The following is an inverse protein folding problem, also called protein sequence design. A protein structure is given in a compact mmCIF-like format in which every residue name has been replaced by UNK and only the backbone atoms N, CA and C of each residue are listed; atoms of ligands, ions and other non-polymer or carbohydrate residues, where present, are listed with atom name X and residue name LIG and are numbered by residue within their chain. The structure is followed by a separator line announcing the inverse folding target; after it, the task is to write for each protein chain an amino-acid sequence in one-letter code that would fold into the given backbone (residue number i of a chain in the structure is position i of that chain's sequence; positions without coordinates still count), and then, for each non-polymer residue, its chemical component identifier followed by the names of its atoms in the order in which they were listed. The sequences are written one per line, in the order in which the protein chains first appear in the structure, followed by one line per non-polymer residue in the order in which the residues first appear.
data_IF_570125683652
#
_entry.id   IF_570125683652
#
_cell.length_a   1.000
_cell.length_b   1.000
_cell.length_c   1.000
_cell.angle_alpha   90.00
_cell.angle_beta   90.00
_cell.angle_gamma   90.00
#
_symmetry.space_group_name_H-M   'P 1'
#
loop_
_entity.id
_entity.type
_entity.pdbx_description
1 polymer ?
#
# COMPACT_ATOMS: atom_id res chain seq x y z
N UNK A 1 9.23 10.35 -16.52
CA UNK A 1 7.46 11.44 -16.36
C UNK A 1 7.01 10.39 -15.20
N UNK A 2 6.33 9.51 -15.53
CA UNK A 2 5.70 8.30 -14.54
C UNK A 2 6.48 8.32 -13.15
N UNK A 3 7.55 8.24 -13.00
CA UNK A 3 8.22 8.17 -11.53
C UNK A 3 8.25 9.47 -10.69
N UNK A 4 8.41 10.23 -11.81
CA UNK A 4 8.15 11.84 -10.91
C UNK A 4 7.27 12.22 -10.80
N UNK A 5 6.19 11.84 -11.08
CA UNK A 5 4.98 12.09 -10.85
C UNK A 5 4.56 11.30 -9.75
N UNK A 6 4.50 10.02 -9.83
CA UNK A 6 5.12 9.01 -8.47
C UNK A 6 5.36 9.69 -6.92
N UNK A 7 6.75 10.38 -7.08
CA UNK A 7 7.39 11.34 -6.35
C UNK A 7 6.68 12.33 -5.64
N UNK A 8 6.50 12.92 -6.42
CA UNK A 8 5.83 14.34 -6.27
C UNK A 8 4.41 14.04 -5.41
N UNK A 9 3.73 12.93 -5.96
CA UNK A 9 2.40 13.20 -5.20
C UNK A 9 2.82 12.20 -4.02
N UNK A 10 3.80 11.44 -3.97
CA UNK A 10 3.81 10.95 -2.28
C UNK A 10 4.49 12.24 -1.43
N UNK A 11 5.41 12.61 -1.78
CA UNK A 11 5.80 13.91 -1.47
C UNK A 11 4.42 14.90 -0.39
N UNK A 12 3.88 15.07 -1.73
CA UNK A 12 2.21 16.03 -1.40
C UNK A 12 1.96 15.21 -0.18
N UNK A 13 1.72 13.49 -0.32
CA UNK A 13 0.78 13.14 0.96
C UNK A 13 1.61 12.92 2.28
N UNK A 14 2.97 12.86 2.26
CA UNK A 14 4.14 13.39 3.40
C UNK A 14 3.78 14.64 3.65
N UNK A 15 3.39 15.65 3.30
CA UNK A 15 3.44 16.91 3.69
C UNK A 15 1.72 17.27 4.33
N UNK A 16 1.13 16.41 4.18
CA UNK A 16 -0.44 16.38 4.62
C UNK A 16 -0.48 15.76 5.54
N UNK A 17 -0.26 14.21 5.51
CA UNK A 17 -0.41 13.08 6.46
C UNK A 17 1.11 13.16 7.74
N UNK A 18 1.21 12.36 8.51
CA UNK A 18 1.82 11.90 9.31
C UNK A 18 3.25 10.96 8.72
N UNK A 19 4.47 11.19 8.28
CA UNK A 19 5.26 10.32 7.62
C UNK A 19 4.92 9.28 7.73
N UNK A 20 4.93 8.80 9.34
CA UNK A 20 4.25 7.20 10.04
C UNK A 20 3.68 6.53 9.25
N UNK A 21 1.89 7.48 9.38
CA UNK A 21 0.45 7.16 8.68
C UNK A 21 0.94 7.01 7.31
N UNK A 22 1.24 8.07 6.45
CA UNK A 22 1.85 7.93 5.40
C UNK A 22 2.50 6.58 4.53
N UNK A 23 4.09 6.52 4.98
CA UNK A 23 4.65 5.33 4.64
C UNK A 23 3.43 3.54 4.66
N UNK A 24 2.97 3.51 5.68
CA UNK A 24 2.10 2.29 6.17
C UNK A 24 1.27 2.27 5.44
N UNK A 25 0.68 3.93 4.36
CA UNK A 25 -0.70 4.12 3.19
C UNK A 25 0.46 3.20 2.28
N UNK A 26 0.99 3.80 1.62
CA UNK A 26 2.28 3.46 0.62
C UNK A 26 2.62 1.87 0.26
N UNK A 27 2.65 1.07 1.75
CA UNK A 27 2.54 -0.52 1.60
C UNK A 27 1.60 -1.43 1.01
N UNK A 28 -0.04 -0.19 0.80
CA UNK A 28 -0.81 -0.75 0.43
C UNK A 28 -0.65 -0.92 -1.21
N UNK A 29 0.30 -0.49 -1.91
CA UNK A 29 1.13 -0.68 -3.26
C UNK A 29 0.95 -2.08 -3.26
N UNK A 30 1.54 -2.90 -2.53
CA UNK A 30 2.19 -3.82 -2.61
C UNK A 30 0.42 -5.16 -2.84
N UNK A 31 -0.31 -4.72 -2.70
CA UNK A 31 -1.87 -5.44 -2.33
C UNK A 31 -2.12 -5.13 -3.37
N UNK A 32 -2.10 -3.31 -4.03
CA UNK A 32 -2.88 -3.23 -5.31
C UNK A 32 -1.77 -4.18 -6.15
N UNK A 33 -0.72 -4.41 -6.59
CA UNK A 33 0.09 -4.94 -7.34
C UNK A 33 -0.35 -6.74 -7.63
N UNK A 34 -0.28 -7.22 -6.09
CA UNK A 34 -0.97 -8.74 -5.93
C UNK A 34 -2.27 -8.88 -6.39
N UNK A 35 -3.15 -7.98 -6.40
CA UNK A 35 -4.59 -7.59 -7.50
C UNK A 35 -4.86 -7.46 -8.55
N UNK A 36 -4.06 -6.98 -8.75
CA UNK A 36 -2.98 -6.65 -10.52
C UNK A 36 -2.97 -8.06 -11.19
N UNK A 37 -1.74 -8.45 -10.23
CA UNK A 37 -1.14 -9.68 -10.89
C UNK A 37 -1.92 -10.90 -10.91
N UNK A 38 -2.91 -10.85 -10.33
CA UNK A 38 -4.26 -11.96 -10.36
C UNK A 38 -5.47 -11.41 -11.11
N UNK A 39 -5.55 -10.36 -11.57
CA UNK A 39 -6.17 -10.22 -13.15
C UNK A 39 -5.69 -10.45 -13.96
N UNK A 40 -4.53 -9.75 -14.54
CA UNK A 40 -3.98 -9.29 -15.78
C UNK A 40 -2.74 -10.60 -15.98
N UNK A 41 -2.40 -11.50 -15.32
CA UNK A 41 -1.80 -12.56 -15.41
C UNK A 41 -2.06 -14.08 -14.68
N UNK A 42 -3.36 -13.58 -14.26
CA UNK A 42 -4.14 -15.03 -14.09
C UNK A 42 -3.15 -15.82 -12.74
N UNK A 43 -2.15 -15.24 -12.16
CA UNK A 43 -1.42 -16.06 -11.30
C UNK A 43 -1.91 -16.35 -9.63
N UNK A 44 -2.28 -17.56 -9.63
CA UNK A 44 -2.89 -18.01 -8.06
C UNK A 44 -1.56 -17.51 -6.98
N UNK A 45 -2.45 -16.60 -6.24
CA UNK A 45 -1.76 -16.21 -4.92
C UNK A 45 -1.33 -17.18 -4.19
N UNK A 46 0.04 -17.12 -3.47
CA UNK A 46 0.87 -18.41 -2.72
C UNK A 46 -0.16 -17.85 -1.09
N UNK A 47 -0.07 -18.40 -0.77
CA UNK A 47 -0.57 -18.55 1.06
C UNK A 47 0.22 -17.55 1.40
N UNK A 48 1.52 -17.47 1.17
CA UNK A 48 2.34 -16.34 1.92
C UNK A 48 1.78 -14.93 1.33
N UNK A 49 1.51 -14.73 0.05
CA UNK A 49 0.80 -13.56 -0.28
C UNK A 49 -0.27 -13.04 0.12
N UNK A 50 -1.42 -13.94 0.56
CA UNK A 50 -2.42 -13.32 1.02
C UNK A 50 -2.21 -13.31 2.05
N UNK A 51 -1.94 -13.95 3.41
CA UNK A 51 -0.99 -13.53 4.67
C UNK A 51 -0.06 -12.33 4.94
N UNK A 52 0.08 -12.31 3.77
CA UNK A 52 1.04 -10.55 3.85
C UNK A 52 0.24 -9.41 3.17
N UNK A 53 -0.55 -9.78 2.34
CA UNK A 53 -1.94 -8.70 2.54
C UNK A 53 -2.73 -8.51 3.39
N UNK A 54 -2.72 -9.62 3.68
CA UNK A 54 -3.93 -9.09 5.21
C UNK A 54 -3.01 -8.71 6.37
N UNK A 55 -2.00 -8.91 6.45
CA UNK A 55 -0.88 -8.39 7.38
C UNK A 55 -1.34 -6.21 7.06
N UNK A 56 -1.02 -6.21 5.66
CA UNK A 56 -0.27 -5.24 5.31
C UNK A 56 -2.34 -3.94 5.59
N UNK A 57 -3.50 -4.84 5.01
CA UNK A 57 -4.24 -4.05 5.10
C UNK A 57 -4.69 -3.48 6.70
N UNK A 58 -4.85 -4.49 7.48
CA UNK A 58 -4.66 -4.79 8.82
C UNK A 58 -3.73 -3.46 9.74
N UNK A 59 -2.50 -3.79 9.17
CA UNK A 59 -1.74 -2.43 9.43
C UNK A 59 -1.88 -1.22 9.37
N UNK A 60 -2.29 -1.00 7.75
CA UNK A 60 -2.93 0.17 7.78
C UNK A 60 -4.43 1.00 8.28
N UNK A 61 -4.91 -0.24 8.55
CA UNK A 61 -6.60 0.41 9.23
C UNK A 61 -6.46 0.48 11.02
N UNK A 62 -5.23 -0.40 11.78
CA UNK A 62 -4.68 -0.39 12.76
C UNK A 62 -4.03 1.46 13.15
N UNK A 63 -3.39 1.26 11.93
CA UNK A 63 -2.45 2.95 11.95
C UNK A 63 -3.88 3.79 11.71
N UNK A 64 -4.32 3.88 11.03
CA UNK A 64 -5.40 5.21 10.85
C UNK A 64 -6.28 5.57 12.11
N UNK A 65 -6.57 3.99 12.87
CA UNK A 65 -7.19 4.36 14.28
C UNK A 65 -6.33 4.80 15.15
N UNK A 66 -4.81 4.79 15.05
CA UNK A 66 -4.16 5.65 16.36
C UNK A 66 -3.83 6.70 15.88
N UNK A 67 -3.81 7.31 14.63
CA UNK A 67 -3.09 8.60 14.17
C UNK A 67 -4.62 9.49 14.63
N UNK A 68 -5.91 9.01 14.95
CA UNK A 68 -6.97 9.25 15.01
C UNK A 68 -6.94 10.23 17.00
#
# INVERSE_FOLDING_TARGET
MVVVLNIYLINYGFRHVHAVLASNILTLESVFALVLAIIFYRESPNLKELVGGIIIIASAIGMNRVEK
#
